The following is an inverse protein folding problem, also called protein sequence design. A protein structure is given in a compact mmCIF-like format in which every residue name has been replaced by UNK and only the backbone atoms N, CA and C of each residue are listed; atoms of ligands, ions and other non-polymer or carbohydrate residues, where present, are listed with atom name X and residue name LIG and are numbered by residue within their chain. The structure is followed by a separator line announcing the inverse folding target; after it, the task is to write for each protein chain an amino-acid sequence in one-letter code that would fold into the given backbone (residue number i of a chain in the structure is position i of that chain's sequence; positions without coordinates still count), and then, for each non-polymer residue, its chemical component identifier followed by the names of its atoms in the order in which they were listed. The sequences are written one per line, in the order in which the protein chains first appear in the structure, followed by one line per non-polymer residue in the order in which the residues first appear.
data_IF_237629438340
#
_entry.id   IF_237629438340
#
_cell.length_a   1.000
_cell.length_b   1.000
_cell.length_c   1.000
_cell.angle_alpha   90.00
_cell.angle_beta   90.00
_cell.angle_gamma   90.00
#
_symmetry.space_group_name_H-M   'P 1'
#
loop_
_entity.id
_entity.type
_entity.pdbx_description
1 polymer ?
#
# COMPACT_ATOMS: atom_id res chain seq x y z
N UNK A 1 -16.67 1.04 0.80
CA UNK A 1 -15.51 0.98 -0.59
C UNK A 1 -15.77 2.41 -1.41
N UNK A 2 -14.68 2.30 -2.19
CA UNK A 2 -14.28 3.35 -3.03
C UNK A 2 -14.87 3.32 -4.41
N UNK A 3 -15.30 2.21 -5.02
CA UNK A 3 -16.22 1.73 -6.35
C UNK A 3 -15.83 -0.13 -6.52
N UNK A 4 -16.82 -0.50 -7.11
CA UNK A 4 -17.06 -1.80 -6.81
C UNK A 4 -15.64 -2.07 -8.00
N UNK A 5 -14.81 -3.55 -7.39
CA UNK A 5 -13.70 -3.95 -8.48
C UNK A 5 -12.72 -3.01 -8.22
N UNK A 6 -12.33 -1.93 -7.24
CA UNK A 6 -11.24 -1.36 -6.79
C UNK A 6 -10.74 -2.13 -5.82
N UNK A 7 -9.53 -1.77 -5.27
CA UNK A 7 -8.44 -2.27 -4.11
C UNK A 7 -9.11 -2.26 -2.88
N UNK A 8 -9.89 -1.10 -2.52
CA UNK A 8 -10.66 -1.07 -1.37
C UNK A 8 -12.14 -2.00 -1.16
N UNK A 9 -12.63 -2.35 -2.82
CA UNK A 9 -14.08 -3.35 -2.48
C UNK A 9 -13.31 -4.71 -2.01
N UNK A 10 -12.06 -4.84 -3.20
CA UNK A 10 -10.96 -6.10 -2.86
C UNK A 10 -11.10 -6.71 -1.70
N UNK A 11 -10.10 -6.05 -1.05
CA UNK A 11 -9.66 -5.78 0.48
C UNK A 11 -10.67 -6.19 1.57
N UNK A 12 -12.08 -5.23 1.17
CA UNK A 12 -13.06 -5.39 2.13
C UNK A 12 -13.69 -6.62 2.05
N UNK A 13 -13.89 -7.38 0.96
CA UNK A 13 -14.13 -8.95 0.72
C UNK A 13 -13.28 -9.83 1.31
N UNK A 14 -11.84 -9.27 1.27
CA UNK A 14 -11.31 -10.22 1.85
C UNK A 14 -10.93 -10.55 3.01
N UNK A 15 -11.03 -9.34 3.75
CA UNK A 15 -11.45 -9.20 5.54
C UNK A 15 -12.81 -9.99 6.05
N UNK A 16 -13.65 -9.46 5.21
CA UNK A 16 -15.08 -10.35 5.79
C UNK A 16 -15.06 -11.71 5.48
N UNK A 17 -14.35 -12.37 4.41
CA UNK A 17 -14.33 -13.76 4.16
C UNK A 17 -13.06 -14.45 5.28
N UNK A 18 -12.23 -13.49 5.37
CA UNK A 18 -11.20 -14.02 6.45
C UNK A 18 -12.06 -14.58 7.99
N UNK A 19 -13.09 -13.00 7.92
CA UNK A 19 -14.11 -13.42 9.18
C UNK A 19 -15.44 -14.30 8.85
N UNK A 20 -15.08 -15.00 7.95
CA UNK A 20 -16.08 -16.28 7.95
C UNK A 20 -17.66 -15.40 7.35
N UNK A 21 -17.72 -14.05 7.08
CA UNK A 21 -18.95 -13.28 6.48
C UNK A 21 -18.71 -13.80 4.82
N UNK A 22 -19.88 -13.72 4.30
CA UNK A 22 -20.14 -13.78 2.48
C UNK A 22 -20.48 -12.35 2.86
N UNK A 23 -19.47 -11.67 1.84
CA UNK A 23 -19.84 -10.38 1.66
C UNK A 23 -21.05 -10.22 0.65
N UNK A 24 -21.19 -11.35 0.28
CA UNK A 24 -22.77 -10.85 -1.24
C UNK A 24 -23.70 -11.44 -0.49
N UNK A 25 -23.79 -12.00 0.51
CA UNK A 25 -25.34 -12.59 1.86
C UNK A 25 -25.78 -11.70 2.87
N UNK A 26 -24.65 -10.85 3.68
CA UNK A 26 -24.25 -11.44 5.03
C UNK A 26 -23.82 -9.49 5.19
N UNK A 27 -23.75 -8.80 4.05
CA UNK A 27 -22.88 -7.63 4.64
C UNK A 27 -23.86 -6.59 3.35
N UNK A 28 -24.09 -4.96 3.30
CA UNK A 28 -24.55 -4.26 2.24
C UNK A 28 -23.29 -3.60 2.22
N UNK A 29 -22.56 -3.42 0.24
CA UNK A 29 -21.24 -3.23 0.76
C UNK A 29 -21.58 -1.50 -0.34
N UNK A 30 -21.42 -0.58 0.30
CA UNK A 30 -21.66 1.11 0.24
C UNK A 30 -20.57 1.42 -0.60
N UNK A 31 -20.72 2.14 -2.23
CA UNK A 31 -19.71 2.70 -2.75
C UNK A 31 -19.73 3.88 -1.97
N UNK A 32 -18.57 4.70 -1.07
CA UNK A 32 -18.65 5.96 -0.31
C UNK A 32 -17.51 6.58 -1.10
N UNK A 33 -17.06 6.37 -2.42
CA UNK A 33 -15.67 7.27 -2.49
C UNK A 33 -14.32 7.28 -1.89
N UNK A 34 -13.91 8.09 -1.72
CA UNK A 34 -12.66 8.49 -0.87
C UNK A 34 -12.43 8.11 0.47
N UNK A 35 -11.32 8.25 1.01
CA UNK A 35 -11.08 7.71 2.61
C UNK A 35 -12.08 8.78 3.40
N UNK A 36 -11.89 10.63 2.74
CA UNK A 36 -12.53 11.84 3.48
C UNK A 36 -14.32 11.33 3.30
N UNK A 37 -15.00 11.27 2.53
CA UNK A 37 -15.95 11.03 2.32
C UNK A 37 -16.60 9.61 2.81
N UNK A 38 -15.83 8.53 2.91
CA UNK A 38 -16.06 7.50 3.98
C UNK A 38 -15.98 7.62 5.48
N UNK A 39 -15.25 9.05 5.64
CA UNK A 39 -14.97 9.26 7.04
C UNK A 39 -16.27 9.93 7.89
N UNK A 40 -17.17 10.84 6.78
CA UNK A 40 -17.93 11.44 7.04
C UNK A 40 -19.22 10.23 6.56
N UNK A 41 -19.63 9.63 6.00
CA UNK A 41 -20.58 8.48 6.13
C UNK A 41 -20.43 8.07 7.18
N UNK A 42 -19.08 7.55 7.59
CA UNK A 42 -18.98 6.83 9.29
C UNK A 42 -19.36 7.94 10.51
N UNK A 43 -19.13 8.70 10.50
CA UNK A 43 -19.21 10.00 11.78
C UNK A 43 -21.08 10.18 11.41
N UNK A 44 -21.62 10.32 10.32
CA UNK A 44 -23.25 10.39 10.15
C UNK A 44 -24.08 8.92 10.59
N UNK A 45 -23.77 7.99 10.82
CA UNK A 45 -23.99 6.77 11.29
C UNK A 45 -24.59 6.08 9.63
N UNK A 46 -24.32 6.61 8.19
CA UNK A 46 -24.66 6.12 6.99
C UNK A 46 -23.78 4.76 6.73
N UNK A 47 -22.86 4.37 7.30
CA UNK A 47 -22.30 2.84 7.59
C UNK A 47 -21.56 2.50 8.39
N UNK A 48 -21.99 1.34 9.15
CA UNK A 48 -21.39 0.63 10.10
C UNK A 48 -20.07 0.21 9.97
N UNK A 49 -19.24 0.95 9.12
CA UNK A 49 -17.65 0.36 8.90
C UNK A 49 -17.43 1.24 7.38
N UNK A 50 -15.78 1.41 7.61
CA UNK A 50 -15.18 1.71 6.14
C UNK A 50 -14.22 1.73 6.35
N UNK A 51 -13.22 1.38 5.06
CA UNK A 51 -11.63 1.11 5.20
C UNK A 51 -11.30 2.87 5.32
N UNK A 52 -9.83 3.03 6.14
CA UNK A 52 -9.50 4.13 6.44
C UNK A 52 -8.24 4.17 6.34
N UNK A 53 -8.01 5.48 5.34
CA UNK A 53 -6.01 5.65 5.42
C UNK A 53 -5.18 5.61 6.47
N UNK A 54 -4.26 4.63 6.75
CA UNK A 54 -3.31 5.20 8.08
C UNK A 54 -3.37 6.63 8.52
N UNK A 55 -3.21 7.42 7.50
CA UNK A 55 -2.78 8.83 7.79
C UNK A 55 -4.15 10.07 8.32
N UNK A 56 -5.29 9.32 8.12
CA UNK A 56 -6.66 10.01 8.79
C UNK A 56 -7.43 8.67 9.41
N UNK A 57 -6.81 7.79 10.46
CA UNK A 57 -7.65 7.05 11.53
C UNK A 57 -7.59 7.88 12.57
N UNK A 58 -6.41 8.79 13.18
CA UNK A 58 -6.39 9.36 14.28
C UNK A 58 -7.54 10.79 14.16
N UNK A 59 -8.22 10.63 13.12
CA UNK A 59 -8.86 12.00 13.24
C UNK A 59 -10.53 11.22 13.18
N UNK A 60 -10.92 10.18 12.52
CA UNK A 60 -12.01 9.65 12.71
C UNK A 60 -12.31 9.28 14.28
N UNK A 61 -11.11 8.51 15.04
CA UNK A 61 -11.05 7.98 15.87
C UNK A 61 -11.06 9.30 17.38
N UNK A 62 -10.74 10.17 17.14
CA UNK A 62 -10.97 11.40 17.97
C UNK A 62 -12.23 11.89 17.92
N UNK A 63 -13.45 11.72 17.17
CA UNK A 63 -14.67 11.95 17.40
C UNK A 63 -15.23 11.19 18.16
N UNK A 64 -14.71 10.12 18.87
CA UNK A 64 -15.58 9.24 19.76
C UNK A 64 -16.45 8.35 18.96
N UNK A 65 -16.71 8.62 17.90
CA UNK A 65 -17.94 7.98 16.94
C UNK A 65 -17.38 6.19 16.65
N UNK A 66 -16.29 5.68 16.60
CA UNK A 66 -15.93 5.00 15.86
C UNK A 66 -14.14 4.42 16.63
N UNK A 67 -13.90 3.05 16.48
CA UNK A 67 -12.88 2.58 16.75
C UNK A 67 -12.21 1.94 15.65
N UNK A 68 -11.25 1.46 15.53
CA UNK A 68 -10.37 0.49 14.96
C UNK A 68 -10.56 -0.84 14.98
N UNK A 69 -11.41 -1.75 14.33
CA UNK A 69 -11.84 -2.68 14.50
C UNK A 69 -10.93 -3.69 13.95
N UNK A 70 -9.74 -3.60 13.38
CA UNK A 70 -8.85 -4.31 12.52
C UNK A 70 -8.11 -3.19 11.54
N UNK A 71 -6.76 -3.42 12.45
CA UNK A 71 -5.20 -3.11 11.35
C UNK A 71 -4.99 -4.13 10.74
N UNK A 72 -5.46 -3.46 9.19
CA UNK A 72 -5.11 -4.65 7.89
C UNK A 72 -4.05 -4.92 7.46
N UNK A 73 -2.62 -4.57 8.10
CA UNK A 73 -1.41 -4.82 7.92
C UNK A 73 -1.20 -5.81 8.85
N UNK A 74 -2.05 -6.24 9.76
CA UNK A 74 -1.65 -7.24 10.65
C UNK A 74 -2.29 -8.44 10.64
N UNK A 75 -3.26 -8.13 9.15
CA UNK A 75 -3.70 -9.59 8.78
C UNK A 75 -2.55 -10.43 8.22
N UNK A 76 -2.81 -12.30 7.83
CA UNK A 76 -2.36 -12.54 7.17
C UNK A 76 -2.47 -12.44 5.64
N UNK A 77 -2.38 -11.34 5.50
CA UNK A 77 -2.84 -10.76 3.62
C UNK A 77 -1.62 -10.73 2.71
N UNK A 78 -1.08 -11.40 2.13
CA UNK A 78 -0.13 -11.31 0.99
C UNK A 78 -0.84 -10.20 -0.04
N UNK A 79 -0.85 -9.18 -0.17
CA UNK A 79 -1.34 -8.56 -1.33
C UNK A 79 -0.44 -7.43 -2.00
N UNK A 80 -0.36 -7.53 -3.20
CA UNK A 80 0.32 -6.74 -4.10
C UNK A 80 -0.16 -5.38 -4.44
N UNK A 81 -0.43 -4.66 -2.84
CA UNK A 81 -1.23 -3.31 -3.69
C UNK A 81 -0.71 -1.87 -4.08
N UNK A 82 0.83 -1.97 -3.90
CA UNK A 82 2.12 -0.56 -4.46
C UNK A 82 2.68 -1.58 -5.51
N UNK A 83 3.24 -0.95 -6.52
CA UNK A 83 3.88 -1.30 -7.25
C UNK A 83 4.52 -0.59 -8.80
N UNK A 84 5.34 -0.59 -8.88
CA UNK A 84 5.74 -0.15 -10.57
C UNK A 84 5.16 -0.81 -11.85
N UNK A 85 4.98 -0.63 -12.88
CA UNK A 85 4.30 -1.39 -13.69
C UNK A 85 4.76 -0.64 -14.97
N UNK A 86 5.44 -1.19 -16.07
CA UNK A 86 5.99 -1.05 -17.12
C UNK A 86 5.70 -1.66 -18.23
N UNK A 87 5.42 -1.27 -19.61
CA UNK A 87 5.59 -2.25 -20.53
C UNK A 87 6.44 -3.28 -20.81
N UNK A 88 7.12 -4.62 -21.21
CA UNK A 88 7.90 -5.47 -21.64
C UNK A 88 9.01 -4.63 -22.54
N UNK A 89 8.36 -3.98 -23.69
CA UNK A 89 9.28 -3.35 -24.60
C UNK A 89 10.21 -1.89 -23.82
N UNK A 90 9.45 -1.01 -23.08
CA UNK A 90 9.91 -0.44 -22.58
C UNK A 90 10.57 -0.51 -21.56
N UNK A 91 10.76 -1.54 -20.83
CA UNK A 91 11.84 -2.30 -19.93
C UNK A 91 13.42 -2.44 -20.70
N UNK A 92 12.97 -3.02 -21.69
CA UNK A 92 14.14 -3.14 -23.11
C UNK A 92 14.68 -2.31 -23.26
N UNK A 93 13.82 -1.14 -23.96
CA UNK A 93 14.38 -0.08 -24.63
C UNK A 93 15.15 1.62 -23.85
N UNK A 94 14.41 1.65 -22.73
CA UNK A 94 14.11 2.87 -21.99
C UNK A 94 15.04 2.20 -20.40
N UNK A 95 15.97 1.25 -20.33
CA UNK A 95 16.68 1.22 -19.00
C UNK A 95 17.43 1.92 -18.49
N UNK A 96 18.13 2.76 -19.02
CA UNK A 96 18.50 3.89 -18.44
C UNK A 96 17.75 4.77 -17.44
N UNK A 97 16.64 5.51 -17.92
CA UNK A 97 15.38 6.03 -17.59
C UNK A 97 14.44 5.19 -16.20
N UNK A 98 14.62 3.83 -16.05
CA UNK A 98 13.98 3.07 -15.50
C UNK A 98 14.78 3.10 -14.41
N UNK A 99 16.29 2.56 -14.38
CA UNK A 99 17.63 2.67 -13.59
C UNK A 99 17.51 3.47 -12.46
N UNK A 100 17.49 5.38 -13.59
CA UNK A 100 17.58 6.39 -12.29
C UNK A 100 16.34 6.36 -11.68
N UNK A 101 14.85 5.80 -12.44
CA UNK A 101 13.52 5.72 -11.27
C UNK A 101 13.91 5.43 -10.23
N UNK A 102 13.89 3.71 -10.35
CA UNK A 102 14.37 3.10 -9.36
C UNK A 102 15.29 3.51 -8.36
N UNK A 103 16.52 3.85 -8.57
CA UNK A 103 17.23 4.60 -7.81
C UNK A 103 16.65 5.74 -7.15
N UNK A 104 15.61 6.79 -7.50
CA UNK A 104 15.32 7.49 -6.53
C UNK A 104 14.70 7.07 -6.03
N UNK A 105 13.42 5.89 -6.26
CA UNK A 105 12.32 5.56 -5.51
C UNK A 105 13.33 4.83 -4.23
N UNK A 106 14.55 4.13 -4.40
CA UNK A 106 15.16 3.56 -3.28
C UNK A 106 16.12 4.43 -2.17
N UNK A 107 16.21 5.75 -2.84
CA UNK A 107 16.85 6.88 -2.30
C UNK A 107 15.84 7.47 -1.14
N UNK A 108 14.11 7.82 -1.97
CA UNK A 108 13.51 7.98 -1.22
C UNK A 108 12.68 6.97 0.14
N UNK A 109 13.22 5.75 -0.14
CA UNK A 109 12.90 4.66 1.25
C UNK A 109 13.82 4.55 2.05
N UNK A 110 15.45 4.76 1.33
CA UNK A 110 16.06 5.64 2.63
C UNK A 110 16.00 6.36 3.20
N UNK A 111 15.65 7.69 2.88
CA UNK A 111 15.05 8.94 3.51
C UNK A 111 13.80 8.61 4.49
N UNK A 112 12.71 7.27 3.91
CA UNK A 112 11.74 7.36 4.81
C UNK A 112 12.20 6.94 6.23
N UNK A 113 13.18 6.03 5.91
CA UNK A 113 13.55 4.42 6.71
C UNK A 113 14.35 5.65 7.84
N UNK A 114 15.52 6.68 7.38
CA UNK A 114 16.41 6.66 7.93
C UNK A 114 16.57 8.29 8.81
N UNK A 115 15.70 9.28 8.17
CA UNK A 115 15.04 10.86 8.61
C UNK A 115 13.59 10.77 8.49
N UNK A 116 12.83 10.96 9.83
CA UNK A 116 11.74 11.19 10.38
C UNK A 116 11.50 12.40 10.19
N UNK A 117 12.29 12.96 10.20
CA UNK A 117 11.76 14.92 10.20
C UNK A 117 11.29 15.45 8.98
N UNK A 118 12.09 14.84 7.89
CA UNK A 118 11.72 14.85 6.18
C UNK A 118 10.08 14.39 6.08
N UNK A 119 9.84 12.91 6.76
CA UNK A 119 8.22 12.63 6.18
C UNK A 119 7.61 13.53 6.99
N UNK A 120 7.79 13.89 8.60
CA UNK A 120 6.68 14.75 9.60
C UNK A 120 6.99 16.56 8.47
N UNK A 121 7.88 16.91 7.91
CA UNK A 121 7.72 18.22 7.40
C UNK A 121 6.63 17.77 6.11
N UNK A 122 6.60 17.15 5.62
CA UNK A 122 5.38 16.27 4.64
C UNK A 122 4.39 16.27 4.76
N UNK A 123 3.71 15.55 6.19
CA UNK A 123 3.07 15.42 7.04
C UNK A 123 2.36 16.60 7.21
N UNK A 124 3.05 17.49 7.44
CA UNK A 124 2.77 19.06 7.93
C UNK A 124 2.37 20.21 7.29
N UNK A 125 2.59 19.66 5.55
CA UNK A 125 1.97 20.18 4.66
C UNK A 125 0.96 19.57 4.14
N UNK A 126 -0.05 18.26 4.60
CA UNK A 126 -0.97 17.77 4.54
C UNK A 126 -1.81 17.64 5.59
N UNK A 127 -1.28 19.23 6.78
CA UNK A 127 -2.40 19.39 7.90
C UNK A 127 -1.87 18.35 9.35
N UNK A 128 -1.13 17.80 9.25
CA UNK A 128 -0.91 16.72 10.26
C UNK A 128 0.04 17.23 10.85
N UNK A 129 -0.26 17.74 12.00
CA UNK A 129 0.87 19.27 12.61
C UNK A 129 1.43 18.27 14.12
N UNK A 130 0.63 17.18 14.52
CA UNK A 130 0.70 17.00 15.74
C UNK A 130 2.26 15.86 15.73
N UNK A 131 2.98 16.00 16.72
CA UNK A 131 4.07 15.40 16.40
C UNK A 131 4.24 13.67 16.95
N UNK A 132 3.05 13.87 17.90
CA UNK A 132 2.56 12.19 18.34
C UNK A 132 2.28 11.46 16.83
N UNK A 133 1.14 11.95 16.09
CA UNK A 133 0.58 11.63 15.07
C UNK A 133 1.57 10.90 14.11
N UNK A 134 2.22 12.61 13.99
CA UNK A 134 2.81 12.07 12.78
C UNK A 134 4.17 10.91 13.28
N UNK A 135 4.70 10.32 14.43
CA UNK A 135 5.25 9.47 14.71
C UNK A 135 4.49 8.26 14.70
N UNK A 136 3.33 8.60 14.92
CA UNK A 136 2.41 6.96 14.85
C UNK A 136 2.38 6.71 13.40
N UNK A 137 1.71 7.96 12.91
CA UNK A 137 1.67 7.38 11.32
C UNK A 137 3.12 6.58 10.60
N UNK A 138 4.35 7.56 10.70
CA UNK A 138 5.39 7.21 9.96
C UNK A 138 5.76 5.54 10.97
N UNK A 139 5.82 5.44 12.03
CA UNK A 139 6.02 3.81 12.55
C UNK A 139 5.21 2.93 11.91
N UNK A 140 3.78 3.22 11.85
CA UNK A 140 2.65 2.01 11.18
C UNK A 140 3.46 1.91 9.69
N UNK A 141 3.63 2.97 9.02
CA UNK A 141 4.01 2.91 7.93
C UNK A 141 5.17 1.94 7.35
N UNK A 142 6.40 2.50 8.32
CA UNK A 142 7.77 1.81 8.25
C UNK A 142 7.55 0.58 8.29
N UNK A 143 6.77 -0.71 9.48
CA UNK A 143 6.13 -1.95 9.21
C UNK A 143 6.20 -2.65 7.73
N UNK A 144 5.75 -1.68 6.57
CA UNK A 144 5.86 -2.45 5.37
C UNK A 144 6.61 -1.64 4.52
N UNK A 145 7.78 -1.06 4.88
CA UNK A 145 8.62 -0.18 3.86
C UNK A 145 9.83 -1.39 3.74
N UNK A 146 10.15 -1.81 2.77
CA UNK A 146 11.34 -2.74 2.83
C UNK A 146 12.42 -1.94 2.19
N UNK A 147 13.53 -2.18 2.82
CA UNK A 147 14.96 -1.17 2.17
C UNK A 147 15.05 -1.89 0.55
N UNK A 148 14.88 -3.29 0.81
CA UNK A 148 14.96 -3.69 -0.98
C UNK A 148 13.73 -4.43 -1.25
N UNK A 149 12.40 -3.41 -2.18
CA UNK A 149 11.03 -3.69 -2.24
C UNK A 149 11.16 -4.72 -4.09
N UNK A 150 11.43 -5.84 -3.32
CA UNK A 150 11.36 -6.75 -4.82
C UNK A 150 9.51 -7.18 -4.89
N UNK A 151 9.07 -7.45 -5.80
CA UNK A 151 7.65 -8.32 -6.03
C UNK A 151 7.71 -9.33 -5.30
N UNK A 152 6.36 -9.75 -4.97
CA UNK A 152 6.26 -11.30 -3.83
C UNK A 152 5.35 -12.34 -5.24
N UNK A 153 5.48 -13.53 -5.30
CA UNK A 153 4.37 -13.95 -6.21
C UNK A 153 2.97 -14.15 -5.28
N UNK A 154 3.25 -14.35 -3.79
CA UNK A 154 1.94 -14.71 -3.39
C UNK A 154 1.41 -12.82 -3.26
N UNK A 155 1.55 -11.89 -2.78
CA UNK A 155 1.22 -10.54 -3.55
C UNK A 155 0.13 -10.93 -4.57
N UNK A 156 1.15 -11.23 -5.82
CA UNK A 156 0.98 -10.84 -7.35
C UNK A 156 -0.90 -11.60 -7.39
N UNK A 157 -0.38 -13.16 -7.20
CA UNK A 157 -1.32 -14.18 -6.88
C UNK A 157 -2.40 -14.21 -6.13
N UNK A 158 -2.37 -13.93 -4.96
CA UNK A 158 -4.07 -12.48 -4.41
C UNK A 158 -4.51 -11.85 -5.08
N UNK A 159 -3.73 -10.52 -5.77
CA UNK A 159 -4.31 -9.94 -7.04
C UNK A 159 -5.06 -10.53 -7.81
N UNK A 160 -4.05 -11.58 -9.01
CA UNK A 160 -4.82 -11.91 -9.81
C UNK A 160 -6.09 -12.40 -9.39
N UNK A 161 -6.10 -13.35 -7.84
CA UNK A 161 -7.48 -14.51 -7.50
C UNK A 161 -8.93 -13.12 -7.20
N UNK A 162 -8.59 -11.76 -6.78
CA UNK A 162 -9.62 -10.95 -6.61
C UNK A 162 -10.01 -10.57 -8.17
N UNK A 163 -9.68 -10.58 -9.35
CA UNK A 163 -9.54 -10.24 -10.67
C UNK A 163 -11.01 -11.27 -11.07
N UNK A 164 -11.31 -10.62 -11.94
CA UNK A 164 -12.70 -11.06 -12.46
C UNK A 164 -12.36 -11.33 -13.79
N UNK A 165 -11.49 -10.92 -14.31
CA UNK A 165 -10.54 -10.99 -15.69
C UNK A 165 -10.65 -12.33 -15.85
N UNK A 166 -10.95 -13.03 -17.27
CA UNK A 166 -10.83 -14.20 -17.84
C UNK A 166 -9.17 -14.64 -17.71
N UNK A 167 -8.58 -13.99 -18.22
CA UNK A 167 -7.17 -14.25 -18.05
C UNK A 167 -6.33 -14.25 -16.41
N UNK A 168 -7.03 -13.93 -15.73
CA UNK A 168 -6.52 -13.56 -14.07
C UNK A 168 -6.30 -14.92 -13.53
N UNK A 169 -7.22 -16.23 -13.48
CA UNK A 169 -7.03 -17.69 -13.55
C UNK A 169 -6.09 -18.55 -14.31
N UNK A 170 -5.39 -17.71 -15.05
CA UNK A 170 -4.23 -18.39 -15.85
C UNK A 170 -2.79 -17.85 -16.25
N UNK A 171 -2.89 -16.50 -15.78
CA UNK A 171 -1.43 -15.71 -15.51
C UNK A 171 -1.01 -16.04 -14.44
N UNK A 172 0.33 -16.74 -14.54
CA UNK A 172 1.32 -16.65 -14.01
C UNK A 172 1.89 -15.38 -13.31
N UNK A 173 1.77 -15.39 -11.56
CA UNK A 173 2.78 -14.76 -10.94
C UNK A 173 4.12 -14.01 -11.03
N UNK A 174 5.00 -15.01 -11.80
CA UNK A 174 6.34 -14.41 -12.65
C UNK A 174 5.95 -14.18 -13.68
N UNK A 175 5.08 -14.14 -14.24
CA UNK A 175 5.40 -13.96 -15.59
C UNK A 175 4.94 -11.97 -15.94
N UNK A 176 4.62 -11.66 -14.36
CA UNK A 176 4.85 -10.20 -14.26
C UNK A 176 5.28 -8.90 -13.20
N UNK A 177 6.88 -9.96 -13.13
CA UNK A 177 7.40 -10.01 -12.24
C UNK A 177 9.38 -9.99 -13.24
N UNK A 178 9.39 -9.18 -12.99
CA UNK A 178 10.70 -8.40 -14.07
C UNK A 178 11.51 -7.57 -12.47
N UNK A 179 12.95 -7.91 -12.18
CA UNK A 179 13.42 -7.53 -10.86
C UNK A 179 14.61 -7.23 -11.75
N UNK A 180 14.96 -7.45 -12.87
CA UNK A 180 16.59 -7.26 -13.58
C UNK A 180 17.00 -6.06 -13.50
N UNK A 181 16.31 -4.98 -13.28
CA UNK A 181 16.98 -3.51 -13.52
C UNK A 181 17.18 -3.37 -11.46
N UNK A 182 16.63 -3.91 -10.62
CA UNK A 182 16.56 -3.59 -9.38
C UNK A 182 17.64 -4.78 -8.80
N UNK A 183 18.06 -5.76 -9.49
CA UNK A 183 19.56 -6.42 -9.25
C UNK A 183 20.73 -5.87 -9.76
N UNK A 184 20.19 -5.24 -11.18
CA UNK A 184 21.53 -3.79 -11.27
C UNK A 184 21.82 -3.33 -10.30
N UNK A 185 20.78 -2.34 -9.99
CA UNK A 185 20.94 -1.21 -8.76
C UNK A 185 22.20 -2.30 -7.34
N UNK A 186 20.93 -2.94 -7.15
CA UNK A 186 22.14 -4.05 -5.86
C UNK A 186 23.04 -4.41 -6.28
N UNK A 187 23.80 -4.80 -7.64
CA UNK A 187 24.81 -5.18 -7.98
C UNK A 187 25.57 -4.29 -7.92
N UNK A 188 25.46 -2.89 -8.24
CA UNK A 188 25.98 -1.46 -8.18
C UNK A 188 26.69 -1.07 -7.29
N UNK A 189 26.03 -1.54 -6.01
CA UNK A 189 26.71 -1.27 -4.14
C UNK A 189 25.66 0.16 -3.86
N UNK A 190 25.07 0.54 -5.11
CA UNK A 190 24.20 1.58 -4.72
C UNK A 190 23.85 1.89 -3.32
N UNK A 191 22.68 0.67 -3.02
CA UNK A 191 22.11 0.25 -1.67
C UNK A 191 23.15 0.90 -0.39
N UNK A 192 24.03 -0.41 -0.72
CA UNK A 192 24.84 -0.54 0.52
C UNK A 192 25.70 1.00 1.14
N UNK A 193 25.65 1.82 -0.23
CA UNK A 193 26.15 3.19 -0.29
C UNK A 193 25.01 3.76 0.61
N UNK A 194 24.06 4.06 0.59
CA UNK A 194 22.91 4.78 1.17
C UNK A 194 22.89 5.00 2.68
N UNK A 195 23.20 3.35 2.81
CA UNK A 195 23.44 3.19 4.49
C UNK A 195 24.90 3.11 4.64
N UNK A 196 25.65 3.88 4.12
CA UNK A 196 27.14 3.71 5.05
C UNK A 196 27.53 2.13 5.11
N UNK A 197 27.42 1.20 4.53
CA UNK A 197 27.65 -0.02 4.26
C UNK A 197 28.84 -0.26 3.51
N UNK A 198 29.08 0.68 2.35
CA UNK A 198 30.43 0.48 1.57
C UNK A 198 31.68 0.74 2.07
N UNK A 199 32.66 -0.46 2.41
CA UNK A 199 33.71 -0.18 2.70
C UNK A 199 34.62 0.52 1.94
#
# INVERSE_FOLDING_TARGET
MSRIGSASDTVTRLVLRLWKLDPDKEVTLLQSGNTPTRMTALAAGHVDGALVSPESVHKIVATGCCRVLADLSELPMDYARYGYVFPTSYIKTQRDVLRRLLMGYLEAIYIFRTRPKAVYAVLEEEGIKDPSVQKDIHDRALKNVREYPVPEPNGIQSALDSLTHPNAKTTKPASLMDTSILEEIKKSGFIDKLYGRAG
#
